data_IF_334441181071
#
_entry.id   IF_334441181071
#
_cell.length_a   1.000
_cell.length_b   1.000
_cell.length_c   1.000
_cell.angle_alpha   90.00
_cell.angle_beta   90.00
_cell.angle_gamma   90.00
#
_symmetry.space_group_name_H-M   'P 1'
#
loop_
_entity.id
_entity.type
_entity.pdbx_description
1 polymer ?
#
# COMPACT_ATOMS: atom_id res chain seq x y z
N UNK A 1 -31.52 29.46 -19.08
CA UNK A 1 -32.10 29.00 -17.25
C UNK A 1 -32.93 30.38 -17.32
N UNK A 2 -34.19 29.83 -16.50
CA UNK A 2 -34.96 30.74 -16.37
C UNK A 2 -34.31 31.96 -15.31
N UNK A 3 -34.62 33.43 -15.18
CA UNK A 3 -34.33 34.34 -14.57
C UNK A 3 -34.50 34.42 -13.27
N UNK A 4 -34.27 34.21 -11.85
CA UNK A 4 -34.67 34.30 -10.89
C UNK A 4 -35.52 36.20 -10.60
N UNK A 5 -36.15 36.27 -9.46
CA UNK A 5 -36.63 37.48 -8.91
C UNK A 5 -34.92 38.20 -8.30
N UNK A 6 -35.14 39.92 -9.15
CA UNK A 6 -33.72 40.53 -9.02
C UNK A 6 -32.34 39.89 -9.65
N UNK A 7 -32.82 39.05 -10.61
CA UNK A 7 -31.61 38.73 -11.35
C UNK A 7 -30.42 39.37 -11.53
N UNK A 8 -30.83 40.81 -12.04
CA UNK A 8 -29.64 42.05 -12.32
C UNK A 8 -28.89 42.20 -11.21
N UNK A 9 -29.29 41.98 -9.90
CA UNK A 9 -28.79 42.16 -8.84
C UNK A 9 -27.64 41.10 -8.51
N UNK A 10 -27.57 39.93 -9.05
CA UNK A 10 -26.69 38.85 -9.22
C UNK A 10 -25.92 38.81 -9.90
N UNK A 11 -24.54 39.46 -9.45
CA UNK A 11 -23.54 39.36 -10.51
C UNK A 11 -22.60 38.57 -10.54
N UNK A 12 -22.26 37.83 -11.47
CA UNK A 12 -21.06 36.68 -11.49
C UNK A 12 -19.86 36.29 -9.85
N UNK A 13 -19.30 37.64 -9.58
CA UNK A 13 -18.15 37.95 -8.93
C UNK A 13 -18.79 37.41 -7.41
N UNK A 14 -20.27 37.83 -6.76
CA UNK A 14 -20.80 37.65 -5.91
C UNK A 14 -20.93 36.22 -5.62
N UNK A 15 -21.13 35.19 -6.65
CA UNK A 15 -21.29 33.64 -6.28
C UNK A 15 -19.70 33.01 -5.77
N UNK A 16 -18.65 33.93 -6.60
CA UNK A 16 -17.38 33.82 -5.77
C UNK A 16 -17.15 34.27 -4.35
N UNK A 17 -17.98 34.77 -3.86
CA UNK A 17 -17.65 35.40 -2.54
C UNK A 17 -18.49 34.58 -1.63
N UNK A 18 -19.61 34.57 -2.40
CA UNK A 18 -21.03 33.17 -1.11
C UNK A 18 -20.12 32.04 -1.61
N UNK A 19 -19.82 31.39 -2.16
CA UNK A 19 -18.85 30.26 -2.31
C UNK A 19 -17.53 30.11 -1.19
N UNK A 20 -16.73 31.93 -1.42
CA UNK A 20 -15.51 31.65 0.01
C UNK A 20 -16.32 31.38 1.08
N UNK A 21 -17.51 32.58 1.34
CA UNK A 21 -18.02 32.41 2.80
C UNK A 21 -18.83 30.71 3.00
N UNK A 22 -19.23 30.17 2.36
CA UNK A 22 -19.06 29.22 2.80
C UNK A 22 -18.79 27.99 2.67
N UNK A 23 -17.62 28.11 2.10
CA UNK A 23 -16.04 27.32 2.16
C UNK A 23 -15.66 27.51 3.90
N UNK A 24 -15.83 28.99 3.87
CA UNK A 24 -15.12 29.88 5.10
C UNK A 24 -15.84 28.85 6.82
N UNK A 25 -17.52 28.95 6.77
CA UNK A 25 -18.38 28.80 7.36
C UNK A 25 -18.04 27.32 7.53
N UNK A 26 -17.78 26.36 6.66
CA UNK A 26 -18.31 24.67 6.37
C UNK A 26 -16.89 24.34 7.24
N UNK A 27 -15.63 24.96 6.77
CA UNK A 27 -14.08 24.94 7.31
C UNK A 27 -13.84 25.54 8.96
N UNK A 28 -14.62 25.94 9.20
CA UNK A 28 -14.26 26.68 10.52
C UNK A 28 -15.63 26.23 11.78
N UNK A 29 -17.28 26.36 11.63
CA UNK A 29 -17.81 26.15 12.46
C UNK A 29 -18.46 25.00 11.97
N UNK A 30 -18.74 24.33 10.71
CA UNK A 30 -18.87 23.05 9.86
C UNK A 30 -17.78 22.14 10.71
N UNK A 31 -16.68 22.05 10.43
CA UNK A 31 -15.01 21.51 11.07
C UNK A 31 -15.11 21.13 12.83
N UNK A 32 -15.65 22.65 13.31
CA UNK A 32 -15.89 22.46 14.92
C UNK A 32 -16.99 21.71 15.18
N UNK A 33 -18.30 21.65 14.36
CA UNK A 33 -19.63 20.68 14.86
C UNK A 33 -18.75 19.90 14.83
N UNK A 34 -18.35 19.08 13.85
CA UNK A 34 -18.01 17.50 13.37
C UNK A 34 -16.77 16.83 14.33
N UNK A 35 -16.25 18.09 14.85
CA UNK A 35 -14.68 17.07 15.86
C UNK A 35 -15.99 17.37 17.21
N UNK A 36 -16.46 18.25 17.77
CA UNK A 36 -16.67 17.88 18.60
C UNK A 36 -18.14 17.58 18.72
N UNK A 37 -18.97 17.12 18.08
CA UNK A 37 -19.95 16.26 18.52
C UNK A 37 -20.58 15.16 17.70
N UNK A 38 -19.03 14.65 16.82
CA UNK A 38 -19.30 13.62 15.52
C UNK A 38 -19.54 13.26 14.73
N UNK A 39 -20.93 12.46 14.56
CA UNK A 39 -21.88 12.29 13.79
C UNK A 39 -23.14 13.31 14.12
N UNK A 40 -23.60 13.62 14.94
CA UNK A 40 -24.62 14.45 15.64
C UNK A 40 -23.72 16.20 14.68
N UNK A 41 -22.73 16.04 15.02
CA UNK A 41 -22.16 17.24 14.33
C UNK A 41 -21.84 17.17 12.55
N UNK A 42 -22.05 16.28 12.19
CA UNK A 42 -22.02 15.87 11.10
C UNK A 42 -23.34 16.52 10.36
N UNK A 43 -24.30 15.40 10.79
CA UNK A 43 -25.84 16.44 10.81
C UNK A 43 -25.85 17.87 10.75
N UNK A 44 -25.60 18.38 11.44
CA UNK A 44 -25.65 19.63 12.05
C UNK A 44 -24.68 20.16 11.40
N UNK A 45 -23.57 20.00 10.70
CA UNK A 45 -23.29 21.14 9.61
C UNK A 45 -23.43 20.80 8.09
N UNK A 46 -24.50 19.88 8.14
CA UNK A 46 -25.14 19.23 6.36
C UNK A 46 -26.37 20.60 6.95
N UNK A 47 -27.28 20.46 7.83
CA UNK A 47 -28.51 20.90 8.28
C UNK A 47 -28.09 22.66 8.01
N UNK A 48 -26.62 23.08 8.44
CA UNK A 48 -26.69 24.36 8.31
C UNK A 48 -26.41 24.90 6.81
N UNK A 49 -25.97 23.98 5.92
CA UNK A 49 -25.97 24.42 4.50
C UNK A 49 -27.92 24.67 3.98
N UNK A 50 -28.58 23.78 4.01
CA UNK A 50 -29.60 23.93 4.21
C UNK A 50 -30.50 25.52 4.83
N UNK A 51 -30.15 25.74 6.04
CA UNK A 51 -30.56 27.00 6.73
C UNK A 51 -29.71 28.26 6.44
N UNK A 52 -28.69 28.15 5.81
CA UNK A 52 -28.07 29.24 5.21
C UNK A 52 -28.65 29.25 3.42
N UNK A 53 -29.00 28.71 2.96
CA UNK A 53 -29.45 28.45 1.86
C UNK A 53 -31.04 29.27 2.00
N UNK A 54 -32.23 28.99 3.07
CA UNK A 54 -32.90 29.68 3.24
C UNK A 54 -33.00 31.24 3.34
N UNK A 55 -31.71 30.94 4.45
CA UNK A 55 -31.77 32.80 4.87
C UNK A 55 -31.28 33.72 4.07
N UNK A 56 -30.07 33.32 2.81
CA UNK A 56 -29.65 33.70 1.51
C UNK A 56 -31.12 34.26 0.38
N UNK A 57 -32.17 33.19 0.58
CA UNK A 57 -33.28 33.52 0.35
C UNK A 57 -33.88 35.19 0.46
N UNK A 58 -33.80 34.71 2.05
CA UNK A 58 -34.90 35.67 2.77
C UNK A 58 -33.87 37.11 2.62
N UNK A 59 -32.43 37.28 2.88
CA UNK A 59 -31.51 38.88 2.52
C UNK A 59 -31.89 39.19 1.58
N UNK A 60 -31.63 38.08 0.03
CA UNK A 60 -31.91 38.73 -1.10
C UNK A 60 -33.26 38.58 -1.59
N UNK A 61 -34.00 38.67 -1.28
CA UNK A 61 -35.62 38.88 -1.44
C UNK A 61 -35.77 38.10 -2.23
N UNK A 62 -35.40 36.62 -2.43
CA UNK A 62 -35.83 35.62 -3.61
C UNK A 62 -36.67 34.49 -3.70
N UNK A 63 -37.75 34.82 -4.13
CA UNK A 63 -39.01 33.39 -3.72
C UNK A 63 -38.13 32.13 -3.60
N UNK A 64 -38.40 31.22 -2.70
CA UNK A 64 -37.96 29.88 -2.53
C UNK A 64 -38.44 28.79 -3.98
N UNK A 65 -39.20 29.18 -4.61
CA UNK A 65 -39.71 28.34 -5.62
C UNK A 65 -38.59 28.97 -6.70
N UNK A 66 -38.10 30.63 -6.72
CA UNK A 66 -37.67 30.34 -7.95
C UNK A 66 -36.04 29.89 -8.05
N UNK A 67 -35.38 29.91 -6.38
CA UNK A 67 -34.40 29.41 -6.02
C UNK A 67 -33.91 28.16 -6.07
N UNK A 68 -35.32 26.83 -5.77
CA UNK A 68 -35.49 25.80 -5.57
C UNK A 68 -36.54 25.57 -6.61
N UNK A 69 -36.09 25.79 -7.86
CA UNK A 69 -37.48 25.21 -8.83
C UNK A 69 -37.37 23.64 -9.28
N UNK A 70 -38.68 22.91 -7.97
CA UNK A 70 -39.57 21.52 -8.37
C UNK A 70 -40.25 21.43 -9.59
N UNK A 71 -39.88 20.94 -10.79
CA UNK A 71 -40.50 20.22 -11.68
C UNK A 71 -40.81 18.57 -11.52
N UNK A 72 -41.54 18.45 -12.10
CA UNK A 72 -41.84 16.83 -12.73
C UNK A 72 -40.85 16.56 -13.33
N UNK A 73 -40.10 14.98 -12.92
CA UNK A 73 -39.14 14.20 -13.69
C UNK A 73 -40.04 13.40 -14.47
N UNK A 74 -39.53 13.53 -16.11
CA UNK A 74 -40.16 12.71 -16.96
C UNK A 74 -38.96 11.02 -17.21
N UNK A 75 -39.90 9.87 -17.17
CA UNK A 75 -39.33 9.10 -17.15
C UNK A 75 -38.12 8.87 -18.17
N UNK A 76 -38.20 9.49 -19.07
CA UNK A 76 -36.64 9.83 -19.98
C UNK A 76 -35.60 10.72 -19.14
N UNK A 77 -36.18 11.67 -18.21
CA UNK A 77 -34.84 12.55 -17.36
C UNK A 77 -34.70 11.79 -16.61
N UNK A 78 -35.29 10.86 -15.94
CA UNK A 78 -34.74 9.56 -14.54
C UNK A 78 -33.72 8.92 -15.07
N UNK A 79 -34.12 8.32 -16.37
CA UNK A 79 -33.28 7.37 -17.12
C UNK A 79 -32.09 7.94 -16.95
N UNK A 80 -32.22 8.95 -17.95
CA UNK A 80 -30.97 10.18 -18.30
C UNK A 80 -29.99 10.45 -16.87
N UNK A 81 -30.94 10.50 -15.93
CA UNK A 81 -30.30 10.94 -14.52
C UNK A 81 -29.59 9.61 -13.85
N UNK A 82 -29.84 8.52 -13.63
CA UNK A 82 -29.18 6.93 -13.68
C UNK A 82 -28.12 7.05 -14.37
N UNK A 83 -28.52 7.40 -15.93
CA UNK A 83 -26.91 6.75 -16.84
C UNK A 83 -26.01 7.90 -16.08
N UNK A 84 -26.29 8.93 -16.28
CA UNK A 84 -24.92 10.42 -15.70
C UNK A 84 -24.61 9.77 -14.48
N UNK A 85 -25.25 9.17 -13.10
CA UNK A 85 -24.92 8.85 -12.19
C UNK A 85 -24.11 7.46 -12.11
N UNK A 86 -24.28 6.48 -13.10
CA UNK A 86 -23.37 5.99 -13.11
C UNK A 86 -21.97 6.07 -13.88
N UNK A 87 -22.39 7.18 -14.79
CA UNK A 87 -20.54 7.98 -15.68
C UNK A 87 -20.38 8.68 -14.19
N UNK A 88 -20.69 9.79 -14.02
CA UNK A 88 -20.30 10.47 -12.50
C UNK A 88 -19.27 9.63 -12.15
N UNK A 89 -19.83 7.91 -11.31
CA UNK A 89 -19.31 7.64 -10.20
C UNK A 89 -17.97 6.62 -11.03
N UNK A 90 -18.21 6.85 -12.63
CA UNK A 90 -17.17 6.13 -13.45
C UNK A 90 -15.74 7.19 -13.74
N UNK A 91 -16.32 8.19 -14.07
CA UNK A 91 -15.20 9.12 -13.84
C UNK A 91 -14.72 9.20 -12.13
N UNK A 92 -15.45 9.36 -11.41
CA UNK A 92 -15.04 9.60 -10.21
C UNK A 92 -14.09 8.56 -9.74
N UNK A 93 -13.98 7.38 -10.48
CA UNK A 93 -13.28 6.44 -10.11
C UNK A 93 -11.49 6.61 -10.39
N UNK A 94 -11.59 7.17 -12.34
CA UNK A 94 -10.21 7.84 -12.78
C UNK A 94 -10.21 9.05 -12.35
N UNK A 95 -10.42 9.57 -11.63
CA UNK A 95 -10.45 10.93 -11.03
C UNK A 95 -9.29 10.62 -9.69
N UNK A 96 -9.83 9.46 -8.92
CA UNK A 96 -9.69 9.15 -7.89
C UNK A 96 -7.73 8.51 -8.37
N UNK A 97 -8.20 7.85 -8.91
CA UNK A 97 -6.86 6.82 -9.67
C UNK A 97 -5.66 8.18 -10.03
N UNK A 98 -5.94 9.14 -10.93
CA UNK A 98 -5.27 10.17 -11.43
C UNK A 98 -4.76 10.79 -9.79
N UNK A 99 -5.00 11.18 -8.90
CA UNK A 99 -5.18 11.49 -7.59
C UNK A 99 -4.04 10.55 -7.22
N UNK A 100 -4.27 9.34 -6.59
CA UNK A 100 -3.50 8.25 -6.24
C UNK A 100 -1.97 8.23 -7.02
N UNK A 101 -2.14 8.56 -8.33
CA UNK A 101 -0.74 8.32 -9.24
C UNK A 101 0.14 9.40 -8.84
N UNK A 102 -0.32 10.89 -8.50
CA UNK A 102 0.66 12.03 -8.09
C UNK A 102 0.48 12.62 -6.96
N UNK A 103 -0.75 11.61 -6.32
CA UNK A 103 -0.48 12.30 -4.88
C UNK A 103 -0.31 10.56 -3.69
N UNK A 104 -0.17 10.10 -4.26
CA UNK A 104 0.20 8.70 -3.27
C UNK A 104 0.48 8.83 -2.05
N UNK A 105 1.39 9.60 -1.34
CA UNK A 105 1.85 10.14 -0.05
C UNK A 105 0.58 10.31 0.58
N UNK A 106 0.03 11.58 0.44
CA UNK A 106 -1.38 12.45 1.22
C UNK A 106 -2.47 12.03 1.19
N UNK A 107 -2.58 10.99 0.59
CA UNK A 107 -3.94 10.06 0.04
C UNK A 107 -4.24 9.18 1.27
N UNK A 108 -3.03 8.11 1.82
CA UNK A 108 -3.26 6.92 2.95
C UNK A 108 -4.14 7.36 4.10
N UNK A 109 -3.61 8.45 4.68
CA UNK A 109 -3.99 9.45 5.67
C UNK A 109 -5.53 9.83 5.83
N UNK A 110 -5.92 9.76 4.11
CA UNK A 110 -7.00 10.64 4.31
C UNK A 110 -8.26 9.49 4.42
N UNK A 111 -7.50 8.43 3.29
CA UNK A 111 -8.78 6.81 3.45
C UNK A 111 -9.07 6.55 4.48
N UNK A 112 -7.95 5.83 5.24
CA UNK A 112 -8.03 5.62 6.79
C UNK A 112 -8.78 6.75 7.90
N UNK A 113 -8.43 7.76 7.47
CA UNK A 113 -9.48 8.54 8.89
C UNK A 113 -10.92 8.68 8.35
N UNK A 114 -10.80 8.82 7.16
CA UNK A 114 -12.30 9.03 6.59
C UNK A 114 -13.13 7.70 6.82
N UNK A 115 -12.74 6.50 6.21
CA UNK A 115 -12.91 5.26 6.89
C UNK A 115 -13.52 4.90 8.29
N UNK A 116 -12.80 5.25 9.24
CA UNK A 116 -12.60 5.18 10.81
C UNK A 116 -13.90 5.59 11.34
N UNK A 117 -13.97 6.99 10.38
CA UNK A 117 -14.88 8.25 10.93
C UNK A 117 -16.41 7.71 10.39
N UNK A 118 -16.58 7.26 9.43
CA UNK A 118 -18.12 7.15 8.71
C UNK A 118 -18.11 5.75 8.93
N UNK A 119 -17.55 4.70 8.76
CA UNK A 119 -17.47 3.14 8.70
C UNK A 119 -17.26 2.32 10.12
N UNK A 120 -16.82 2.96 11.11
CA UNK A 120 -16.81 1.89 12.23
C UNK A 120 -17.88 2.42 13.30
N UNK A 121 -18.81 3.64 13.07
CA UNK A 121 -19.81 3.84 13.71
C UNK A 121 -21.50 4.07 13.54
N UNK A 122 -21.73 3.79 12.22
CA UNK A 122 -23.18 3.60 11.55
C UNK A 122 -23.44 2.86 11.22
N UNK A 123 -24.60 2.59 11.29
CA UNK A 123 -25.52 1.21 10.25
C UNK A 123 -25.93 1.87 9.20
N UNK A 124 -25.66 1.33 8.53
CA UNK A 124 -26.48 0.79 6.77
C UNK A 124 -27.28 1.86 6.79
N UNK A 125 -28.46 1.89 7.34
CA UNK A 125 -29.43 3.04 7.25
C UNK A 125 -28.83 4.37 7.85
N UNK A 126 -28.29 4.65 8.77
CA UNK A 126 -28.27 5.63 9.22
C UNK A 126 -26.83 5.73 8.25
N UNK A 127 -25.74 5.25 7.51
CA UNK A 127 -25.36 5.91 6.39
C UNK A 127 -25.72 6.35 5.10
N UNK A 128 -26.70 5.75 4.36
CA UNK A 128 -28.02 6.00 3.57
C UNK A 128 -28.38 7.37 4.14
N UNK A 129 -28.95 7.52 5.12
CA UNK A 129 -29.50 8.58 5.40
C UNK A 129 -28.72 9.90 5.31
N UNK A 130 -27.59 9.94 5.90
CA UNK A 130 -26.54 11.00 6.70
C UNK A 130 -24.89 11.49 5.50
N UNK A 131 -24.95 10.23 4.80
CA UNK A 131 -24.13 10.20 3.57
C UNK A 131 -24.69 10.75 2.43
N UNK A 132 -25.77 9.78 2.23
CA UNK A 132 -26.32 9.68 0.86
C UNK A 132 -27.75 10.94 0.93
N UNK A 133 -28.82 10.71 1.60
CA UNK A 133 -30.02 11.67 1.37
C UNK A 133 -29.37 13.08 1.77
N UNK A 134 -29.15 13.41 2.87
CA UNK A 134 -28.44 14.72 3.58
C UNK A 134 -27.92 15.30 2.38
N UNK A 135 -26.58 15.31 2.65
CA UNK A 135 -26.02 16.01 1.13
C UNK A 135 -26.74 16.14 0.04
N UNK A 136 -27.37 15.01 -0.39
CA UNK A 136 -28.55 15.45 -1.71
C UNK A 136 -29.34 16.55 -1.48
N UNK A 137 -29.60 17.03 -0.64
CA UNK A 137 -30.92 17.67 -0.18
C UNK A 137 -29.74 19.31 -0.02
N UNK A 138 -29.10 19.17 1.11
CA UNK A 138 -28.56 20.31 1.58
C UNK A 138 -27.25 20.83 0.71
N UNK A 139 -26.58 20.29 0.27
CA UNK A 139 -25.42 20.51 -0.85
C UNK A 139 -25.77 21.66 -2.22
N UNK A 140 -27.11 20.60 -2.53
CA UNK A 140 -27.61 21.21 -3.80
C UNK A 140 -28.19 22.17 -3.57
N UNK A 141 -29.17 22.60 -2.72
CA UNK A 141 -29.74 23.69 -2.18
C UNK A 141 -29.03 25.00 -1.79
N UNK A 142 -27.80 25.02 -0.96
CA UNK A 142 -26.39 25.59 -1.55
C UNK A 142 -25.96 26.06 -2.57
N UNK A 143 -25.16 24.97 -3.40
CA UNK A 143 -24.34 24.90 -4.07
C UNK A 143 -25.25 25.93 -5.57
N UNK A 144 -26.19 24.73 -6.14
CA UNK A 144 -27.50 24.42 -7.10
C UNK A 144 -28.56 26.32 -7.01
N UNK A 145 -28.81 25.85 -5.62
CA UNK A 145 -29.82 27.07 -5.43
C UNK A 145 -28.71 28.15 -5.65
N UNK A 146 -28.15 28.62 -4.46
CA UNK A 146 -27.77 29.76 -4.05
C UNK A 146 -26.38 30.68 -4.82
N UNK A 147 -25.54 29.31 -4.85
CA UNK A 147 -24.25 30.44 -5.55
C UNK A 147 -24.56 29.80 -6.96
N UNK A 148 -25.19 28.82 -7.92
CA UNK A 148 -25.42 28.95 -9.13
C UNK A 148 -26.35 30.17 -9.55
N UNK A 149 -27.44 30.64 -8.59
CA UNK A 149 -28.08 31.88 -9.25
C UNK A 149 -27.39 33.00 -9.78
N UNK A 150 -26.11 33.12 -9.07
CA UNK A 150 -25.16 34.34 -9.75
C UNK A 150 -24.85 33.83 -11.12
N UNK A 151 -24.36 33.01 -11.71
CA UNK A 151 -23.93 32.50 -13.05
C UNK A 151 -25.15 32.35 -13.69
N UNK A 152 -26.50 32.61 -13.25
CA UNK A 152 -27.43 32.42 -14.54
C UNK A 152 -27.59 33.06 -15.20
N UNK A 153 -26.78 34.46 -15.40
CA UNK A 153 -26.83 35.71 -16.63
C UNK A 153 -25.49 35.41 -17.47
N UNK A 154 -24.72 34.19 -16.91
CA UNK A 154 -23.53 34.09 -18.43
C UNK A 154 -24.18 33.36 -19.44
N UNK A 155 -24.23 33.59 -20.83
CA UNK A 155 -24.44 32.95 -21.74
C UNK A 155 -24.41 31.39 -22.00
N UNK A 156 -23.09 30.60 -21.97
CA UNK A 156 -22.22 29.73 -21.88
C UNK A 156 -22.45 29.00 -21.33
N UNK A 157 -23.71 27.87 -21.10
CA UNK A 157 -23.75 26.94 -20.10
C UNK A 157 -22.06 26.09 -19.55
N UNK A 158 -21.38 25.53 -20.61
CA UNK A 158 -20.27 25.11 -20.18
C UNK A 158 -19.30 26.03 -19.46
N UNK A 159 -19.44 27.34 -19.51
CA UNK A 159 -18.80 28.15 -18.48
C UNK A 159 -19.28 27.88 -17.10
N UNK A 160 -20.56 28.15 -16.63
CA UNK A 160 -21.55 27.75 -15.58
C UNK A 160 -21.04 26.58 -15.12
N UNK A 161 -21.23 25.43 -16.28
CA UNK A 161 -20.67 23.93 -15.61
C UNK A 161 -19.01 23.51 -15.00
N UNK A 162 -18.31 24.47 -15.58
CA UNK A 162 -17.18 24.41 -15.53
C UNK A 162 -16.98 24.93 -14.28
N UNK A 163 -17.31 26.50 -13.73
CA UNK A 163 -17.41 26.94 -12.19
C UNK A 163 -17.71 26.17 -10.95
N UNK A 164 -19.17 25.91 -11.09
CA UNK A 164 -19.42 24.90 -10.30
C UNK A 164 -19.41 23.37 -9.98
N UNK A 165 -18.34 22.59 -11.11
CA UNK A 165 -17.63 21.97 -11.20
C UNK A 165 -16.73 21.84 -10.15
N UNK A 166 -15.65 23.25 -10.46
CA UNK A 166 -14.63 23.53 -9.39
C UNK A 166 -14.78 23.72 -8.35
N UNK A 167 -15.94 24.37 -8.26
CA UNK A 167 -16.73 24.93 -6.76
C UNK A 167 -16.84 23.73 -5.78
N UNK A 168 -17.64 22.67 -6.32
CA UNK A 168 -17.75 21.60 -6.01
C UNK A 168 -16.70 20.47 -5.36
N UNK A 169 -16.13 20.58 -6.25
CA UNK A 169 -14.68 20.02 -5.96
C UNK A 169 -13.51 20.17 -4.67
N UNK A 170 -13.20 21.91 -4.66
CA UNK A 170 -12.55 22.72 -3.75
C UNK A 170 -13.32 22.61 -1.99
N UNK A 171 -15.22 22.22 -2.37
CA UNK A 171 -15.69 21.82 -0.64
C UNK A 171 -15.27 21.33 -0.13
N UNK A 172 -14.85 19.66 -0.63
CA UNK A 172 -14.72 18.45 0.02
C UNK A 172 -12.86 18.99 0.09
N UNK A 173 -12.52 19.92 0.46
CA UNK A 173 -11.26 20.41 0.88
C UNK A 173 -10.49 19.10 1.15
N UNK A 174 -10.39 18.38 -0.13
CA UNK A 174 -9.54 17.04 -0.53
C UNK A 174 -8.91 17.19 -1.75
N UNK A 175 -7.37 17.13 -1.88
CA UNK A 175 -6.47 16.73 -3.09
C UNK A 175 -7.28 14.95 -3.72
N UNK A 176 -7.25 14.31 -2.68
CA UNK A 176 -7.83 13.05 -3.44
C UNK A 176 -9.00 13.13 -3.94
N UNK A 177 -10.07 13.62 -3.38
CA UNK A 177 -11.86 13.88 -4.04
C UNK A 177 -11.68 14.97 -4.79
N UNK A 178 -10.80 16.07 -5.20
CA UNK A 178 -11.16 17.07 -6.02
C UNK A 178 -11.27 16.49 -7.54
N UNK A 179 -10.73 16.03 -7.93
CA UNK A 179 -11.18 15.75 -9.79
C UNK A 179 -12.45 14.63 -9.40
N UNK A 180 -13.00 13.70 -8.58
CA UNK A 180 -13.98 13.10 -8.48
C UNK A 180 -15.11 13.90 -8.34
N UNK A 181 -15.11 14.73 -7.62
CA UNK A 181 -16.24 15.35 -6.90
C UNK A 181 -16.31 16.76 -8.00
N UNK A 182 -15.28 17.02 -8.12
CA UNK A 182 -15.65 18.08 -9.47
C UNK A 182 -16.69 17.87 -10.52
N UNK A 183 -16.03 16.40 -11.36
CA UNK A 183 -16.53 15.67 -11.86
C UNK A 183 -18.48 15.28 -12.01
N UNK A 184 -18.72 14.95 -10.51
CA UNK A 184 -19.64 15.07 -10.03
C UNK A 184 -20.74 16.27 -10.10
N UNK A 185 -19.67 17.57 -9.61
CA UNK A 185 -20.34 18.83 -9.74
C UNK A 185 -20.14 19.03 -10.66
N UNK A 186 -19.52 19.06 -11.65
CA UNK A 186 -20.15 19.44 -13.18
C UNK A 186 -21.17 19.12 -13.93
N UNK A 187 -21.40 17.31 -13.71
CA UNK A 187 -22.97 16.89 -14.33
C UNK A 187 -23.99 17.41 -13.84
N UNK A 188 -23.68 18.01 -12.48
CA UNK A 188 -25.33 18.31 -11.70
C UNK A 188 -25.62 19.48 -12.13
N UNK A 189 -24.67 20.32 -11.84
CA UNK A 189 -24.80 21.42 -13.19
C UNK A 189 -25.00 21.59 -13.51
N UNK A 190 -24.98 20.84 -15.08
CA UNK A 190 -25.33 20.65 -16.35
C UNK A 190 -27.17 20.31 -16.21
N UNK A 191 -27.71 19.07 -14.98
CA UNK A 191 -28.93 18.69 -15.29
C UNK A 191 -29.51 19.86 -14.90
N UNK A 192 -29.31 20.76 -13.54
CA UNK A 192 -29.97 22.59 -13.25
C UNK A 192 -29.69 23.33 -14.70
N UNK A 193 -28.78 23.53 -15.56
CA UNK A 193 -28.72 24.60 -16.18
C UNK A 193 -29.31 24.35 -17.55
N UNK A 194 -29.44 23.13 -17.94
CA UNK A 194 -30.53 22.25 -19.08
C UNK A 194 -32.15 22.41 -18.64
N UNK A 195 -32.83 21.80 -17.60
CA UNK A 195 -33.93 21.88 -17.03
C UNK A 195 -34.16 22.51 -16.27
N UNK A 196 -33.87 23.53 -15.41
CA UNK A 196 -34.11 24.49 -14.55
C UNK A 196 -35.00 23.40 -13.71
N UNK A 197 -34.46 22.51 -12.90
CA UNK A 197 -35.14 21.99 -12.13
C UNK A 197 -34.30 21.00 -10.95
N UNK A 198 -34.14 21.68 -9.88
CA UNK A 198 -33.40 20.69 -8.59
C UNK A 198 -32.85 19.32 -8.46
N UNK A 199 -34.62 18.93 -8.40
CA UNK A 199 -34.69 17.16 -8.05
C UNK A 199 -33.66 16.55 -8.91
N UNK A 200 -33.55 16.78 -10.35
CA UNK A 200 -32.53 16.00 -10.80
C UNK A 200 -30.89 16.22 -10.28
N UNK A 201 -30.27 17.36 -9.93
CA UNK A 201 -29.05 16.95 -9.55
C UNK A 201 -28.97 16.46 -7.78
N UNK A 202 -30.52 16.47 -7.51
CA UNK A 202 -30.67 16.36 -5.74
C UNK A 202 -30.77 14.35 -6.11
N UNK A 203 -31.46 13.96 -7.18
CA UNK A 203 -30.99 12.51 -7.24
C UNK A 203 -29.92 12.23 -7.89
N UNK A 204 -29.66 12.31 -8.94
CA UNK A 204 -27.94 11.97 -9.07
C UNK A 204 -27.12 12.28 -8.06
N UNK A 205 -27.19 13.08 -7.30
CA UNK A 205 -26.51 13.13 -5.92
C UNK A 205 -26.84 11.94 -5.05
N UNK A 206 -27.67 11.65 -4.56
CA UNK A 206 -28.40 10.67 -4.02
C UNK A 206 -28.11 9.68 -4.37
N UNK A 207 -27.94 9.03 -5.96
CA UNK A 207 -27.89 8.12 -6.83
C UNK A 207 -26.24 7.76 -6.42
N UNK A 208 -25.18 8.56 -6.70
CA UNK A 208 -23.66 8.53 -6.30
C UNK A 208 -23.32 8.35 -5.28
N UNK A 209 -23.90 9.22 -4.15
CA UNK A 209 -23.64 8.83 -2.43
C UNK A 209 -23.72 8.00 -2.25
N UNK A 210 -25.20 6.71 -2.51
CA UNK A 210 -25.98 5.77 -1.93
C UNK A 210 -25.03 4.75 -2.46
N UNK A 211 -25.16 4.73 -3.65
CA UNK A 211 -23.60 3.94 -4.48
C UNK A 211 -21.93 3.62 -3.82
N UNK A 212 -21.88 5.10 -3.14
CA UNK A 212 -20.50 5.21 -2.61
C UNK A 212 -20.62 4.51 -1.02
N UNK A 213 -22.07 4.71 -0.54
CA UNK A 213 -22.09 4.39 1.02
C UNK A 213 -22.23 2.77 0.94
N UNK A 214 -22.74 2.10 -0.09
CA UNK A 214 -23.14 1.34 -0.12
C UNK A 214 -22.00 0.15 -0.02
N UNK A 215 -20.88 0.61 -1.30
CA UNK A 215 -20.01 0.03 -1.55
C UNK A 215 -19.09 -0.10 -0.69
N UNK A 216 -18.69 0.95 0.22
CA UNK A 216 -17.96 0.88 1.39
C UNK A 216 -18.43 0.18 2.47
N UNK A 217 -20.02 0.09 2.92
CA UNK A 217 -20.78 -0.42 3.70
C UNK A 217 -20.32 -2.11 3.44
N UNK A 218 -20.28 -2.41 2.04
CA UNK A 218 -20.19 -4.07 1.77
C UNK A 218 -18.52 -4.22 1.93
N UNK A 219 -18.37 -3.60 1.30
CA UNK A 219 -16.72 -3.56 1.14
C UNK A 219 -16.05 -4.10 2.70
N UNK A 220 -16.26 -3.25 3.65
CA UNK A 220 -16.10 -3.41 5.02
C UNK A 220 -16.42 -4.72 5.65
N UNK A 221 -17.81 -5.32 5.58
CA UNK A 221 -18.10 -6.51 5.79
C UNK A 221 -17.55 -7.75 5.23
N UNK A 222 -17.22 -7.70 4.09
CA UNK A 222 -16.32 -8.20 3.31
C UNK A 222 -14.75 -8.71 3.33
N UNK A 223 -14.55 -7.76 3.60
CA UNK A 223 -12.60 -7.33 4.03
C UNK A 223 -12.73 -8.03 5.36
N UNK A 224 -11.92 -9.59 5.40
CA UNK A 224 -11.63 -9.46 6.55
C UNK A 224 -10.20 -8.72 7.15
N UNK A 225 -10.44 -8.37 8.59
CA UNK A 225 -9.58 -7.11 8.81
C UNK A 225 -8.19 -7.87 9.01
N UNK A 226 -8.16 -9.35 9.31
CA UNK A 226 -6.85 -10.19 9.36
C UNK A 226 -6.03 -10.32 8.88
N UNK A 227 -6.50 -10.29 7.78
CA UNK A 227 -5.50 -10.95 6.28
C UNK A 227 -4.77 -9.56 5.47
N UNK A 228 -5.24 -8.49 5.29
CA UNK A 228 -4.79 -6.82 4.79
C UNK A 228 -3.74 -6.34 5.29
N UNK A 229 -3.90 -6.10 6.77
CA UNK A 229 -3.27 -5.30 7.24
C UNK A 229 -1.73 -4.84 6.69
N UNK A 230 -1.65 -6.28 6.85
CA UNK A 230 0.08 -6.49 5.85
C UNK A 230 0.08 -7.03 4.30
N UNK A 231 -1.87 -7.17 3.96
CA UNK A 231 -1.72 -7.27 2.30
C UNK A 231 -2.18 -5.72 1.76
N UNK A 232 -2.52 -4.95 2.52
CA UNK A 232 -2.14 -3.59 1.51
C UNK A 232 -0.76 -3.39 0.86
N UNK A 233 -1.10 -4.31 0.03
CA UNK A 233 0.47 -4.38 -1.17
C UNK A 233 0.26 -2.44 -1.24
N UNK A 234 1.38 -1.44 -1.13
CA UNK A 234 1.42 -0.21 -1.15
C UNK A 234 0.88 -0.06 -3.17
N UNK A 235 -0.56 0.57 -2.46
CA UNK A 235 -1.32 1.02 -4.02
C UNK A 235 -0.56 1.42 -5.65
N UNK A 236 0.20 0.87 -5.93
CA UNK A 236 0.40 1.28 -6.90
C UNK A 236 -0.41 2.37 -7.69
N UNK A 237 -0.52 3.66 -7.55
CA UNK A 237 -1.11 4.56 -8.06
C UNK A 237 -1.42 4.50 -9.55
N UNK A 238 -0.41 3.72 -10.41
CA UNK A 238 -0.37 4.38 -11.50
C UNK A 238 -1.09 2.88 -12.00
N UNK A 239 -0.85 1.91 -11.58
CA UNK A 239 -1.49 0.77 -11.53
C UNK A 239 -3.22 0.52 -11.69
N UNK A 240 -3.53 1.75 -10.54
CA UNK A 240 -4.78 1.84 -9.77
C UNK A 240 -5.63 2.42 -11.22
N UNK A 241 -5.14 4.09 -11.54
CA UNK A 241 -5.15 4.74 -12.67
C UNK A 241 -5.38 3.85 -13.70
N UNK A 242 -4.80 3.19 -14.30
CA UNK A 242 -4.86 1.68 -15.26
C UNK A 242 -6.14 1.30 -15.45
N UNK A 243 -6.21 0.34 -14.38
CA UNK A 243 -7.41 -0.29 -13.92
C UNK A 243 -8.53 0.58 -13.83
N UNK A 244 -8.91 1.33 -12.89
CA UNK A 244 -10.16 2.36 -13.78
C UNK A 244 -10.21 3.03 -14.45
N UNK A 245 -9.49 3.41 -15.42
CA UNK A 245 -9.11 3.93 -17.09
C UNK A 245 -9.74 2.81 -17.97
N UNK A 246 -9.65 1.42 -17.57
CA UNK A 246 -9.90 0.61 -18.09
C UNK A 246 -11.04 0.05 -17.93
N UNK A 247 -12.02 -0.17 -16.36
CA UNK A 247 -13.12 -0.33 -16.09
C UNK A 247 -13.97 0.68 -16.42
N UNK A 248 -13.67 2.20 -16.46
CA UNK A 248 -14.09 3.31 -16.71
C UNK A 248 -14.13 3.54 -18.46
N UNK A 249 -13.95 2.86 -19.06
CA UNK A 249 -13.81 2.97 -20.36
C UNK A 249 -15.33 3.08 -20.98
N UNK A 250 -16.63 2.50 -20.62
CA UNK A 250 -17.52 3.33 -21.43
C UNK A 250 -18.21 4.55 -21.17
N UNK A 251 -17.59 4.79 -19.60
CA UNK A 251 -17.80 6.17 -19.07
C UNK A 251 -17.91 7.67 -20.61
N UNK A 252 -17.22 7.75 -21.29
CA UNK A 252 -17.63 8.63 -22.63
C UNK A 252 -18.81 8.38 -23.12
N UNK A 253 -19.34 7.18 -23.72
CA UNK A 253 -20.63 6.86 -24.51
C UNK A 253 -22.01 7.09 -23.07
N UNK A 254 -21.87 6.43 -22.21
CA UNK A 254 -22.41 6.75 -21.38
C UNK A 254 -22.96 8.59 -21.26
N UNK A 255 -21.85 8.87 -20.67
CA UNK A 255 -22.17 10.30 -20.78
C UNK A 255 -22.69 11.02 -21.75
N UNK A 256 -22.73 11.18 -23.14
CA UNK A 256 -23.20 11.36 -24.40
C UNK A 256 -24.80 11.18 -24.11
N UNK A 257 -24.91 9.27 -24.04
CA UNK A 257 -26.20 8.97 -23.87
C UNK A 257 -26.97 9.69 -22.50
N UNK A 258 -26.43 9.95 -21.94
CA UNK A 258 -27.20 10.26 -20.42
C UNK A 258 -27.38 11.96 -20.77
N UNK A 259 -26.93 12.48 -21.41
CA UNK A 259 -26.99 13.97 -21.44
C UNK A 259 -27.65 14.07 -22.94
N UNK A 260 -27.68 13.18 -23.73
CA UNK A 260 -29.18 12.80 -24.96
C UNK A 260 -30.38 12.62 -24.26
N UNK A 261 -30.69 11.52 -23.33
CA UNK A 261 -31.91 11.79 -22.52
C UNK A 261 -32.61 12.95 -21.45
N UNK A 262 -31.49 13.82 -21.27
CA UNK A 262 -32.19 14.63 -20.79
C UNK A 262 -32.06 16.21 -21.45
N UNK A 263 -31.53 16.30 -22.96
CA UNK A 263 -31.28 17.32 -23.58
C UNK A 263 -31.45 17.00 -25.18
N UNK A 264 -32.13 15.98 -25.59
CA UNK A 264 -32.28 15.34 -27.13
C UNK A 264 -32.23 16.05 -28.20
N UNK A 265 -32.41 17.78 -28.12
CA UNK A 265 -32.72 18.44 -29.34
C UNK A 265 -31.41 19.29 -29.68
N UNK A 266 -30.28 18.90 -29.02
CA UNK A 266 -28.74 19.67 -29.00
C UNK A 266 -27.71 18.49 -29.32
N UNK A 267 -28.14 17.06 -29.80
CA UNK A 267 -27.03 16.28 -29.68
C UNK A 267 -26.86 16.25 -31.18
N UNK A 268 -25.45 15.71 -31.57
CA UNK A 268 -25.13 15.64 -32.54
C UNK A 268 -24.03 13.80 -32.73
N UNK A 269 -24.02 13.59 -34.35
CA UNK A 269 -23.35 11.96 -33.80
C UNK A 269 -22.59 12.04 -33.73
N UNK A 270 -21.64 12.82 -34.01
CA UNK A 270 -20.15 13.80 -34.25
C UNK A 270 -19.70 13.72 -32.56
N UNK A 271 -20.72 13.48 -31.22
CA UNK A 271 -20.54 13.29 -29.95
C UNK A 271 -20.44 12.00 -29.91
N UNK A 272 -21.19 11.21 -30.68
CA UNK A 272 -20.78 9.77 -30.17
C UNK A 272 -19.91 9.03 -30.75
N UNK A 273 -19.15 9.89 -31.68
CA UNK A 273 -17.85 9.23 -32.34
C UNK A 273 -16.94 9.80 -32.03
N UNK A 274 -16.83 11.26 -30.83
CA UNK A 274 -15.53 11.52 -30.07
C UNK A 274 -15.49 10.53 -28.93
N UNK A 275 -16.59 10.41 -28.02
CA UNK A 275 -17.10 9.52 -27.13
C UNK A 275 -16.18 8.23 -27.51
N UNK A 276 -16.63 7.60 -28.75
CA UNK A 276 -16.04 6.50 -28.96
C UNK A 276 -14.81 6.16 -28.80
N UNK A 277 -14.14 7.43 -29.57
CA UNK A 277 -12.86 7.38 -29.58
C UNK A 277 -12.15 7.49 -28.02
N UNK A 278 -13.00 8.24 -27.16
CA UNK A 278 -12.30 8.38 -26.23
C UNK A 278 -12.40 7.30 -25.54
N UNK A 279 -13.69 6.14 -25.24
CA UNK A 279 -13.91 4.70 -24.80
C UNK A 279 -12.51 4.20 -25.52
N UNK A 280 -12.28 4.22 -26.50
CA UNK A 280 -10.99 3.55 -27.29
C UNK A 280 -9.79 3.47 -26.42
N UNK A 281 -9.36 4.82 -26.31
CA UNK A 281 -8.48 5.04 -26.04
C UNK A 281 -8.19 5.11 -24.05
N UNK A 282 -9.37 5.20 -23.27
CA UNK A 282 -9.37 4.85 -22.12
C UNK A 282 -9.06 2.88 -21.69
N UNK A 283 -10.15 2.28 -23.10
CA UNK A 283 -9.65 0.99 -22.68
C UNK A 283 -7.88 0.66 -23.19
N UNK A 284 -7.50 0.67 -23.92
CA UNK A 284 -6.17 0.41 -24.44
C UNK A 284 -5.07 1.21 -23.62
N UNK A 285 -5.06 2.78 -23.06
CA UNK A 285 -4.29 2.91 -22.37
C UNK A 285 -4.84 2.22 -20.97
N UNK A 286 -5.79 2.28 -20.64
CA UNK A 286 -5.64 1.60 -18.84
C UNK A 286 -5.65 0.42 -19.10
N UNK A 287 -5.59 -0.84 -19.59
CA UNK A 287 -5.02 -1.96 -19.93
C UNK A 287 -3.76 -1.63 -20.19
N UNK A 288 -3.43 -0.86 -21.06
CA UNK A 288 -1.63 -1.12 -21.73
C UNK A 288 -1.20 -0.26 -20.28
N UNK A 289 -1.65 0.33 -19.64
CA UNK A 289 -0.86 1.31 -17.94
C UNK A 289 -0.93 -0.41 -16.82
N UNK A 290 -2.06 -0.65 -16.88
CA UNK A 290 -2.37 -1.96 -15.70
C UNK A 290 -0.89 -3.05 -15.95
N UNK A 291 -1.06 -3.69 -17.08
CA UNK A 291 -0.13 -4.57 -17.70
C UNK A 291 0.97 -4.20 -17.76
N UNK A 292 1.56 -2.86 -18.00
CA UNK A 292 3.61 -2.38 -17.80
C UNK A 292 3.75 -2.63 -16.41
N UNK A 293 2.61 -2.24 -15.46
CA UNK A 293 2.80 -1.85 -13.74
C UNK A 293 2.76 -3.36 -13.23
N UNK A 294 2.02 -4.10 -13.84
CA UNK A 294 1.89 -5.60 -13.50
C UNK A 294 3.09 -6.32 -13.88
N UNK A 295 3.82 -5.94 -14.99
CA UNK A 295 5.00 -6.94 -15.75
C UNK A 295 6.11 -5.83 -14.41
N UNK A 296 6.17 -4.85 -14.80
CA UNK A 296 7.33 -4.96 -13.78
C UNK A 296 7.45 -4.88 -12.38
N UNK A 297 6.66 -4.71 -11.69
CA UNK A 297 6.33 -4.92 -10.28
C UNK A 297 6.55 -6.82 -10.17
N UNK A 298 6.48 -7.68 -10.86
CA UNK A 298 6.62 -8.93 -11.55
C UNK A 298 8.18 -9.17 -11.67
N UNK A 299 8.80 -8.47 -12.92
CA UNK A 299 10.26 -8.58 -12.88
C UNK A 299 10.74 -8.36 -11.71
N UNK A 300 10.52 -7.12 -11.27
CA UNK A 300 11.59 -6.56 -9.54
C UNK A 300 10.93 -7.71 -8.62
N UNK A 301 10.37 -8.19 -8.12
CA UNK A 301 9.68 -9.22 -7.55
C UNK A 301 10.84 -10.87 -7.70
N UNK A 302 10.81 -11.20 -8.96
CA UNK A 302 11.42 -12.11 -9.65
C UNK A 302 12.90 -11.91 -9.28
N UNK A 303 13.49 -10.99 -9.47
CA UNK A 303 14.86 -10.47 -9.62
C UNK A 303 15.36 -10.58 -7.80
N UNK A 304 14.38 -9.99 -6.92
CA UNK A 304 14.75 -9.93 -5.35
C UNK A 304 14.44 -11.81 -5.21
N UNK A 305 13.51 -12.42 -5.61
CA UNK A 305 13.18 -13.81 -5.22
C UNK A 305 14.42 -14.36 -5.81
N UNK A 306 15.07 -14.41 -6.77
CA UNK A 306 16.37 -15.28 -7.54
C UNK A 306 17.51 -14.46 -6.16
N UNK A 307 17.50 -13.34 -6.27
CA UNK A 307 18.61 -13.29 -4.71
C UNK A 307 18.50 -13.52 -3.91
N UNK A 308 17.13 -13.89 -3.20
CA UNK A 308 16.94 -14.25 -1.75
C UNK A 308 17.42 -16.03 -1.78
N UNK A 309 16.63 -16.44 -2.89
CA UNK A 309 16.67 -17.74 -2.95
C UNK A 309 17.76 -18.73 -4.11
N UNK A 310 18.76 -18.44 -3.95
CA UNK A 310 19.98 -18.71 -4.44
C UNK A 310 20.13 -19.66 -3.35
N UNK A 311 20.46 -20.98 -3.50
CA UNK A 311 21.02 -21.35 -2.24
C UNK A 311 22.28 -21.51 -2.15
N UNK A 312 23.12 -20.77 -1.44
CA UNK A 312 24.46 -20.60 -1.40
C UNK A 312 25.23 -22.23 -0.56
N UNK A 313 25.54 -22.88 -1.70
CA UNK A 313 26.24 -24.11 -1.29
C UNK A 313 27.67 -24.23 -0.50
N UNK A 314 28.37 -22.56 -0.18
CA UNK A 314 29.43 -22.32 0.86
C UNK A 314 29.83 -21.05 1.21
N UNK A 315 30.07 -21.23 2.31
CA UNK A 315 30.62 -20.38 3.37
C UNK A 315 31.79 -19.56 3.57
N UNK A 316 32.38 -18.37 3.08
CA UNK A 316 33.71 -18.12 3.49
C UNK A 316 34.21 -17.26 4.72
N UNK A 317 35.38 -18.01 5.76
CA UNK A 317 35.66 -17.96 6.94
C UNK A 317 36.25 -16.55 6.88
N UNK A 318 36.21 -15.79 8.01
CA UNK A 318 36.68 -14.45 7.51
C UNK A 318 36.39 -13.22 6.53
N UNK A 319 35.83 -13.51 5.88
CA UNK A 319 34.20 -12.58 4.75
C UNK A 319 33.17 -12.99 5.37
N UNK A 320 32.59 -14.08 5.28
CA UNK A 320 30.85 -14.22 5.79
C UNK A 320 30.85 -15.11 7.25
N UNK A 321 31.82 -15.53 7.68
CA UNK A 321 31.68 -16.36 9.30
C UNK A 321 32.44 -15.51 9.79
N UNK A 322 32.06 -14.48 10.87
CA UNK A 322 33.17 -13.78 11.47
C UNK A 322 33.44 -14.68 13.02
N UNK A 323 34.72 -13.90 13.30
CA UNK A 323 35.49 -14.30 14.62
C UNK A 323 34.51 -14.27 15.80
N UNK A 324 33.54 -13.03 15.94
CA UNK A 324 32.37 -12.99 16.99
C UNK A 324 31.26 -14.05 16.69
N UNK A 325 31.19 -14.58 15.86
CA UNK A 325 30.48 -15.64 15.17
C UNK A 325 30.46 -17.27 15.45
N UNK A 326 31.94 -17.38 15.26
CA UNK A 326 32.25 -18.49 15.91
C UNK A 326 31.85 -19.20 17.58
N UNK A 327 31.42 -20.45 17.54
CA UNK A 327 31.27 -20.53 18.60
C UNK A 327 32.39 -21.88 18.98
N UNK A 328 32.19 -23.00 17.94
CA UNK A 328 33.81 -24.34 17.90
C UNK A 328 33.96 -24.64 16.97
N UNK A 329 35.34 -24.97 17.16
CA UNK A 329 36.13 -25.31 15.56
C UNK A 329 36.92 -26.68 16.17
N UNK A 330 36.17 -27.84 15.52
CA UNK A 330 36.44 -29.45 15.66
C UNK A 330 37.30 -29.80 14.53
N UNK A 331 38.65 -30.32 14.58
CA UNK A 331 39.33 -30.61 13.62
C UNK A 331 39.77 -32.41 14.29
N UNK A 332 39.31 -33.19 13.47
CA UNK A 332 39.45 -34.59 14.07
C UNK A 332 39.94 -35.47 13.11
N UNK A 333 41.66 -35.95 12.98
CA UNK A 333 41.73 -37.10 12.31
C UNK A 333 42.10 -38.41 12.62
N UNK A 334 41.47 -39.29 12.23
CA UNK A 334 41.53 -40.75 12.34
C UNK A 334 42.19 -41.35 11.60
N UNK A 335 43.20 -42.10 11.15
CA UNK A 335 43.71 -43.06 10.53
C UNK A 335 43.91 -44.21 10.17
N UNK A 336 43.28 -45.72 9.83
CA UNK A 336 43.17 -46.91 9.89
C UNK A 336 44.97 -47.31 9.70
N UNK A 337 45.85 -46.58 9.98
CA UNK A 337 46.90 -47.11 9.72
C UNK A 337 47.56 -47.99 10.56
N UNK A 338 48.63 -48.80 10.30
CA UNK A 338 49.06 -49.64 11.38
C UNK A 338 50.43 -49.12 11.69
N UNK A 339 50.12 -49.19 13.10
CA UNK A 339 49.34 -49.13 14.06
C UNK A 339 48.65 -48.09 13.68
N UNK A 340 47.32 -47.61 14.11
CA UNK A 340 46.25 -46.84 13.77
C UNK A 340 46.91 -45.43 14.45
N UNK A 341 46.01 -44.40 14.04
CA UNK A 341 46.42 -43.03 14.30
C UNK A 341 45.22 -42.32 14.69
N UNK A 342 45.08 -41.59 16.14
CA UNK A 342 43.52 -40.83 16.41
C UNK A 342 44.20 -39.80 16.75
N UNK A 343 43.88 -38.35 16.28
CA UNK A 343 44.12 -36.97 17.46
C UNK A 343 43.08 -35.80 16.71
N UNK A 344 42.61 -35.62 17.89
CA UNK A 344 41.63 -34.51 17.69
C UNK A 344 42.16 -33.01 18.75
N UNK A 345 41.82 -32.06 17.97
CA UNK A 345 41.63 -30.72 18.69
C UNK A 345 40.49 -29.49 18.14
N UNK A 346 40.30 -29.56 19.64
CA UNK A 346 38.65 -28.71 19.39
C UNK A 346 39.16 -27.26 20.29
N UNK A 347 38.01 -26.32 19.31
CA UNK A 347 38.58 -24.88 19.57
C UNK A 347 37.32 -24.31 20.23
N UNK A 348 37.13 -24.05 21.80
CA UNK A 348 35.87 -23.65 21.60
C UNK A 348 35.67 -22.43 22.64
N UNK A 349 34.59 -21.75 22.61
CA UNK A 349 34.71 -20.72 23.33
C UNK A 349 33.58 -20.83 24.42
N UNK A 350 34.20 -20.84 25.78
CA UNK A 350 33.04 -21.17 27.00
C UNK A 350 33.08 -20.09 27.90
N UNK A 351 31.89 -19.49 28.27
CA UNK A 351 31.93 -17.89 29.25
C UNK A 351 33.00 -16.84 28.70
N UNK A 352 33.27 -16.59 27.67
CA UNK A 352 33.89 -15.53 26.87
C UNK A 352 35.40 -15.63 26.97
N UNK A 353 35.80 -16.68 27.22
CA UNK A 353 37.10 -17.49 27.34
C UNK A 353 37.38 -18.57 26.53
N UNK A 354 38.36 -18.93 25.06
CA UNK A 354 38.93 -20.02 24.52
C UNK A 354 39.31 -20.48 24.84
N UNK A 355 39.61 -21.65 24.73
CA UNK A 355 40.73 -23.21 24.73
C UNK A 355 40.48 -24.11 24.17
N UNK A 356 41.61 -24.67 23.76
CA UNK A 356 42.14 -25.80 22.70
C UNK A 356 41.97 -26.70 23.67
N UNK A 357 41.16 -28.04 23.29
CA UNK A 357 41.22 -29.05 23.97
C UNK A 357 41.74 -30.02 23.25
N UNK A 358 42.55 -30.95 23.24
CA UNK A 358 43.67 -32.15 22.92
C UNK A 358 42.93 -33.25 23.00
N UNK A 359 42.93 -34.53 22.30
CA UNK A 359 42.95 -35.55 22.71
C UNK A 359 43.61 -36.80 21.57
N UNK A 360 44.47 -37.91 22.07
CA UNK A 360 45.12 -38.58 21.20
C UNK A 360 45.22 -39.84 21.58
N UNK A 361 44.67 -40.77 20.86
CA UNK A 361 44.51 -41.82 21.11
C UNK A 361 45.56 -43.06 20.26
N UNK A 362 45.68 -43.93 20.65
CA UNK A 362 46.77 -45.00 20.67
C UNK A 362 46.64 -46.68 20.75
N UNK A 363 46.46 -47.46 19.80
CA UNK A 363 46.24 -48.79 20.15
C UNK A 363 46.23 -50.07 18.90
N UNK A 364 46.59 -51.30 19.06
CA UNK A 364 46.41 -51.91 17.73
C UNK A 364 45.35 -52.41 17.74
N UNK A 365 44.52 -51.57 17.13
CA UNK A 365 43.01 -52.29 16.95
C UNK A 365 42.29 -51.05 16.33
N UNK A 366 41.26 -50.79 15.29
CA UNK A 366 40.66 -49.89 14.52
C UNK A 366 39.29 -50.10 14.46
N UNK A 367 38.12 -49.54 14.81
CA UNK A 367 38.56 -47.80 15.65
C UNK A 367 38.97 -47.77 16.94
N UNK A 368 39.81 -46.61 16.77
CA UNK A 368 40.48 -46.63 18.19
C UNK A 368 39.17 -45.73 19.16
N UNK A 369 39.15 -46.47 20.05
CA UNK A 369 37.73 -45.80 21.14
C UNK A 369 38.32 -44.90 22.20
N UNK A 370 37.28 -44.17 23.54
CA UNK A 370 38.04 -43.56 24.31
C UNK A 370 38.31 -44.58 25.08
N UNK A 371 38.38 -45.87 25.75
CA UNK A 371 39.37 -46.06 26.26
C UNK A 371 40.89 -46.24 25.74
N UNK A 372 40.94 -46.01 24.35
CA UNK A 372 42.68 -45.96 23.84
C UNK A 372 43.43 -44.74 24.24
N UNK A 373 42.71 -43.41 24.53
CA UNK A 373 43.00 -42.03 25.04
C UNK A 373 44.87 -42.09 25.90
N UNK A 374 45.75 -41.77 25.33
CA UNK A 374 47.06 -41.72 26.02
C UNK A 374 47.55 -40.18 26.30
N UNK A 375 47.10 -38.85 25.40
CA UNK A 375 47.04 -38.10 25.97
C UNK A 375 45.40 -37.05 25.55
N UNK A 376 45.42 -36.17 26.63
CA UNK A 376 44.04 -35.60 26.30
C UNK A 376 44.87 -34.33 28.06
N UNK A 377 43.80 -33.00 26.90
CA UNK A 377 44.09 -31.69 28.30
C UNK A 377 43.14 -30.65 27.51
N UNK A 378 43.34 -30.03 28.81
CA UNK A 378 42.41 -28.33 28.54
C UNK A 378 43.41 -27.30 28.46
N UNK A 379 43.59 -26.61 27.22
CA UNK A 379 44.08 -25.43 27.47
C UNK A 379 44.00 -23.80 27.25
N UNK A 380 43.80 -23.12 28.08
CA UNK A 380 43.15 -21.70 28.05
C UNK A 380 44.37 -20.97 27.05
N UNK A 381 43.15 -19.99 25.84
CA UNK A 381 44.14 -19.30 25.28
C UNK A 381 43.70 -18.17 24.86
N UNK A 382 45.09 -17.08 24.88
CA UNK A 382 45.25 -16.27 25.37
C UNK A 382 44.96 -15.39 24.26
N UNK A 383 44.85 -13.94 23.87
CA UNK A 383 44.00 -13.54 22.80
C UNK A 383 44.97 -13.46 21.89
N UNK A 384 46.11 -13.26 21.76
CA UNK A 384 47.10 -13.62 20.59
C UNK A 384 46.90 -14.79 19.80
N UNK A 385 47.01 -15.77 20.70
CA UNK A 385 46.93 -17.35 20.20
C UNK A 385 45.54 -17.31 19.50
N UNK A 386 44.48 -16.90 20.03
CA UNK A 386 42.95 -17.01 19.49
C UNK A 386 43.04 -16.01 18.00
N UNK A 387 43.97 -14.96 18.09
CA UNK A 387 44.06 -14.35 16.79
C UNK A 387 44.79 -14.94 16.24
N UNK A 388 45.95 -16.17 16.39
CA UNK A 388 46.98 -16.85 15.22
C UNK A 388 45.34 -17.84 14.97
N UNK A 389 44.98 -18.35 15.50
CA UNK A 389 44.30 -19.81 15.16
C UNK A 389 42.87 -18.93 14.13
N UNK A 390 42.45 -17.74 14.52
CA UNK A 390 41.69 -17.06 13.51
C UNK A 390 42.39 -16.96 12.09
N UNK A 391 43.44 -16.19 11.88
CA UNK A 391 44.57 -16.76 10.66
C UNK A 391 44.41 -17.95 10.21
N UNK A 392 44.70 -18.59 10.89
CA UNK A 392 44.91 -19.98 10.05
C UNK A 392 43.49 -20.69 9.63
N UNK A 393 42.23 -20.08 10.02
CA UNK A 393 41.17 -21.11 9.51
C UNK A 393 40.68 -19.80 8.48
N UNK A 394 40.71 -18.64 8.68
CA UNK A 394 40.36 -17.74 7.79
C UNK A 394 41.07 -18.03 6.39
N UNK A 395 39.55 -17.99 5.35
CA UNK A 395 39.83 -18.41 4.18
C UNK A 395 39.09 -19.00 3.50
N UNK A 396 39.09 -20.11 4.81
CA UNK A 396 38.32 -21.52 4.24
C UNK A 396 36.76 -21.89 3.97
N UNK A 397 36.89 -22.46 3.70
CA UNK A 397 35.04 -22.67 3.37
C UNK A 397 34.49 -23.89 4.08
N UNK A 398 33.01 -23.07 4.54
CA UNK A 398 31.78 -24.09 5.45
C UNK A 398 30.81 -24.57 4.20
N UNK A 399 30.79 -25.55 4.17
CA UNK A 399 29.75 -26.26 3.44
C UNK A 399 28.58 -27.58 3.87
N UNK A 400 27.50 -28.09 2.88
CA UNK A 400 26.24 -28.44 3.92
C UNK A 400 27.77 -30.04 3.97
N UNK A 401 27.03 -30.41 5.40
CA UNK A 401 26.90 -31.73 5.88
C UNK A 401 26.64 -32.45 5.44
N UNK A 402 27.54 -33.74 4.77
CA UNK A 402 26.93 -34.93 4.24
C UNK A 402 26.32 -35.82 5.40
N UNK A 403 25.14 -36.37 5.45
CA UNK A 403 24.75 -37.22 6.11
C UNK A 403 25.64 -38.41 6.53
N UNK A 404 26.41 -38.99 6.65
CA UNK A 404 27.06 -40.40 6.27
C UNK A 404 28.36 -40.18 7.30
N UNK A 405 28.89 -39.52 8.49
CA UNK A 405 30.56 -39.04 8.49
C UNK A 405 30.47 -39.90 9.29
N UNK A 406 29.62 -40.02 10.70
CA UNK A 406 29.68 -40.43 11.66
C UNK A 406 29.66 -41.82 11.78
N UNK A 407 29.58 -42.52 10.98
CA UNK A 407 30.29 -43.98 11.00
C UNK A 407 31.42 -44.45 10.21
N UNK A 408 32.15 -43.85 11.38
CA UNK A 408 33.81 -44.52 11.26
C UNK A 408 34.54 -45.09 10.09
N UNK A 409 34.83 -44.03 9.22
CA UNK A 409 35.59 -43.55 8.17
C UNK A 409 36.89 -42.68 8.62
N UNK A 410 38.35 -43.42 7.31
CA UNK A 410 39.55 -42.43 7.86
C UNK A 410 39.06 -40.91 7.29
N UNK A 411 39.22 -40.25 8.29
CA UNK A 411 39.46 -38.69 8.53
C UNK A 411 40.34 -37.92 7.72
N UNK A 412 40.80 -36.77 7.64
CA UNK A 412 40.00 -35.67 8.73
C UNK A 412 38.56 -35.11 8.51
N UNK A 413 38.30 -35.02 9.48
CA UNK A 413 36.75 -34.66 10.23
C UNK A 413 37.28 -33.18 10.44
N UNK A 414 36.40 -32.14 9.44
CA UNK A 414 36.60 -30.79 10.02
C UNK A 414 35.19 -30.26 10.29
N UNK A 415 34.88 -29.22 11.55
CA UNK A 415 33.54 -28.97 11.46
C UNK A 415 34.04 -27.12 12.26
N UNK A 416 33.07 -26.56 11.82
CA UNK A 416 32.75 -24.86 11.84
C UNK A 416 31.68 -24.99 12.51
N UNK A 417 31.18 -24.52 13.82
CA UNK A 417 29.93 -24.10 14.25
C UNK A 417 29.75 -22.91 14.80
N UNK A 418 28.68 -21.79 14.05
CA UNK A 418 28.29 -20.79 14.41
C UNK A 418 27.41 -20.24 15.33
N UNK A 419 26.83 -18.63 15.68
CA UNK A 419 25.71 -18.20 15.90
C UNK A 419 24.63 -18.36 15.47
N UNK A 420 24.83 -18.49 13.70
CA UNK A 420 23.58 -18.72 12.65
C UNK A 420 23.04 -19.85 13.13
N UNK A 421 23.96 -20.95 13.37
CA UNK A 421 23.93 -22.51 13.11
C UNK A 421 22.81 -22.48 14.33
N UNK A 422 21.85 -22.07 14.45
CA UNK A 422 20.74 -22.55 15.46
C UNK A 422 20.18 -23.56 14.88
N UNK A 423 19.90 -24.37 16.10
CA UNK A 423 19.00 -25.77 15.63
C UNK A 423 17.39 -25.77 14.93
N UNK A 424 16.75 -24.50 14.81
CA UNK A 424 16.09 -23.87 14.47
C UNK A 424 16.08 -23.06 12.90
N UNK A 425 16.65 -23.54 12.57
CA UNK A 425 17.29 -23.00 11.06
C UNK A 425 16.80 -23.60 9.92
N UNK A 426 17.38 -23.35 8.69
CA UNK A 426 17.14 -24.10 8.07
C UNK A 426 19.04 -24.03 7.58
N UNK A 427 19.60 -23.70 7.91
CA UNK A 427 21.07 -22.84 8.03
C UNK A 427 21.87 -24.51 9.23
N UNK A 428 21.02 -25.12 9.37
CA UNK A 428 21.84 -26.15 10.49
C UNK A 428 22.56 -27.10 9.55
N UNK A 429 22.20 -26.88 8.81
CA UNK A 429 23.07 -28.07 7.47
C UNK A 429 24.78 -27.99 7.27
N UNK A 430 24.88 -26.57 7.46
CA UNK A 430 26.36 -26.09 7.06
C UNK A 430 27.20 -26.20 7.79
N UNK A 431 27.92 -27.09 8.13
CA UNK A 431 29.02 -27.50 9.14
C UNK A 431 30.59 -27.88 8.79
N UNK A 432 29.93 -28.75 7.20
CA UNK A 432 31.93 -29.35 7.28
C UNK A 432 33.01 -28.30 6.69
N UNK A 433 33.71 -27.95 7.27
CA UNK A 433 34.82 -26.96 6.73
C UNK A 433 36.00 -27.70 6.17
N UNK A 434 36.62 -26.64 5.04
CA UNK A 434 37.28 -27.01 4.56
C UNK A 434 38.81 -25.99 3.99
N UNK A 435 39.83 -26.21 4.88
CA UNK A 435 41.07 -25.10 4.72
C UNK A 435 40.85 -24.68 2.92
N UNK A 436 41.97 -23.56 3.10
CA UNK A 436 42.10 -22.93 1.98
C UNK A 436 42.83 -23.50 1.02
N UNK A 437 44.08 -24.38 1.93
CA UNK A 437 45.13 -24.61 1.57
C UNK A 437 45.32 -26.02 2.16
N UNK A 438 46.06 -27.50 1.76
CA UNK A 438 46.35 -28.19 2.26
C UNK A 438 47.25 -27.58 3.42
N UNK A 439 48.28 -26.72 3.05
CA UNK A 439 49.15 -26.06 3.76
C UNK A 439 48.90 -25.27 4.90
N UNK A 440 47.70 -24.88 4.44
CA UNK A 440 47.01 -23.87 5.83
C UNK A 440 46.55 -24.92 7.00
N UNK A 441 45.82 -26.07 6.42
CA UNK A 441 46.23 -27.20 7.63
C UNK A 441 46.99 -27.85 8.35
N UNK A 442 48.27 -28.09 7.54
CA UNK A 442 49.25 -28.38 7.84
C UNK A 442 49.97 -27.30 9.53
N UNK A 443 49.70 -26.05 8.75
CA UNK A 443 50.03 -25.46 9.60
C UNK A 443 49.28 -25.06 10.94
N UNK A 444 48.22 -25.18 10.69
CA UNK A 444 47.02 -25.02 12.09
C UNK A 444 47.73 -26.90 12.81
N UNK A 445 47.61 -27.69 12.26
CA UNK A 445 48.01 -29.21 13.08
C UNK A 445 49.28 -29.22 13.72
N UNK A 446 50.37 -28.18 12.96
CA UNK A 446 51.54 -27.83 13.48
C UNK A 446 51.93 -27.10 14.89
N UNK A 447 51.13 -25.98 14.43
CA UNK A 447 50.32 -25.12 15.81
C UNK A 447 49.84 -25.32 17.17
N UNK A 448 48.74 -26.51 16.37
CA UNK A 448 48.12 -27.13 18.20
C UNK A 448 49.18 -27.99 18.22
N UNK A 449 49.67 -29.10 17.81
CA UNK A 449 50.83 -29.45 18.52
C UNK A 449 51.55 -28.75 19.13
N UNK A 450 52.79 -27.92 18.70
CA UNK A 450 53.40 -27.24 19.57
C UNK A 450 52.77 -26.37 20.09
N UNK A 451 51.91 -26.17 20.60
CA UNK A 451 51.08 -25.56 21.99
C UNK A 451 51.18 -26.60 22.75
N UNK A 452 50.23 -27.75 22.48
CA UNK A 452 50.00 -28.99 23.35
C UNK A 452 51.72 -28.91 24.23
N UNK A 453 52.67 -29.43 23.45
CA UNK A 453 54.06 -29.80 23.65
C UNK A 453 54.54 -29.10 24.84
N UNK A 454 54.54 -27.45 24.51
CA UNK A 454 54.31 -26.56 25.44
C UNK A 454 53.96 -26.73 26.89
N UNK A 455 52.65 -27.09 27.12
CA UNK A 455 52.32 -27.13 28.22
C UNK A 455 52.77 -28.40 28.79
N UNK A 456 53.53 -29.75 28.33
CA UNK A 456 53.63 -30.66 28.72
C UNK A 456 55.40 -30.41 29.44
N UNK A 457 56.14 -29.18 28.58
CA UNK A 457 57.30 -28.85 29.07
C UNK A 457 57.18 -27.37 30.17
N UNK A 458 56.15 -27.14 30.39
CA UNK A 458 56.18 -26.12 31.79
C UNK A 458 55.44 -26.80 33.31
#
# INVERSE_FOLDING_TARGET
>A
MEQVSNQKKLRPWMGFVVQAGFLGLFLTAGAWMQRTYGIPGLIGSELMFLVVSVLYCLIRRVKLREMFPVKKITGREFWGVVILAVTGFLFSMVGVGISLAVLPKSVRSEVTGLSDFLYGKMNYLEMVLVVALLPAICEESMERGCVLSHFRSIKKDWVIVLIMGVFFGIMHWSPLRFLSTATAGAIMSYLLVKKNNILLPMLMHFLNNFAAATLSYLGNQFINTESSAEQVMEINGVAALGAYMFFAFAAPILLVTGMMLIDPEHHKATKFAIAGGLSAAMFFGGFGLTAATVMTDAIKNGESLMAKNTPKYEYVVGDEVTREQMKEFRFTRSDSTDPPTFQRYEILCEDGKWFLYHEKREGDHWPLEESDVTDSGKIELTAEECDKIWELISGGKVMRRKESLEAGGDGPWLYLYWKEDAADSEMAEFQEYYFESYAKQQEFENWCAARVAKETES
#
